data_IF_086421935400
#
_entry.id   IF_086421935400
#
_cell.length_a   1.000
_cell.length_b   1.000
_cell.length_c   1.000
_cell.angle_alpha   90.00
_cell.angle_beta   90.00
_cell.angle_gamma   90.00
#
_symmetry.space_group_name_H-M   'P 1'
#
loop_
_entity.id
_entity.type
_entity.pdbx_description
1 polymer ?
#
# COMPACT_ATOMS: atom_id res chain seq x y z
N UNK A 1 15.79 -13.17 -14.01
CA UNK A 1 14.78 -12.17 -13.76
C UNK A 1 14.19 -11.05 -14.53
N UNK A 2 14.88 -10.29 -15.40
CA UNK A 2 14.22 -9.42 -16.51
C UNK A 2 13.40 -10.21 -17.11
N UNK A 3 13.50 -11.28 -17.56
CA UNK A 3 12.49 -12.30 -18.74
C UNK A 3 10.90 -12.43 -17.95
N UNK A 4 11.29 -12.72 -16.45
CA UNK A 4 10.00 -12.85 -15.84
C UNK A 4 9.43 -11.93 -15.31
N UNK A 5 9.77 -10.57 -15.44
CA UNK A 5 9.31 -9.42 -15.01
C UNK A 5 8.66 -9.05 -16.38
N UNK A 6 9.68 -9.37 -17.83
CA UNK A 6 8.86 -8.76 -18.90
C UNK A 6 7.20 -10.21 -19.19
N UNK A 7 7.48 -10.97 -18.86
CA UNK A 7 6.18 -11.95 -19.23
C UNK A 7 5.59 -11.54 -18.12
N UNK A 8 5.90 -11.45 -16.54
CA UNK A 8 4.49 -10.81 -15.59
C UNK A 8 3.86 -9.58 -16.13
N UNK A 9 4.94 -8.43 -16.46
CA UNK A 9 3.92 -7.31 -17.49
C UNK A 9 2.92 -7.53 -18.04
N UNK A 10 2.93 -8.59 -18.95
CA UNK A 10 1.76 -9.36 -19.84
C UNK A 10 0.77 -10.17 -18.66
N UNK A 11 0.86 -10.21 -17.89
CA UNK A 11 -0.27 -10.70 -16.81
C UNK A 11 -0.59 -9.41 -15.98
N UNK A 12 -0.20 -8.62 -15.58
CA UNK A 12 -0.88 -7.38 -14.76
C UNK A 12 0.24 -6.15 -14.10
N UNK A 13 -0.04 -4.80 -14.40
CA UNK A 13 1.18 -3.71 -14.26
C UNK A 13 2.13 -3.90 -12.84
N UNK A 14 1.45 -4.32 -11.88
CA UNK A 14 2.03 -4.65 -10.54
C UNK A 14 3.19 -5.83 -10.67
N UNK A 15 3.18 -7.08 -10.81
CA UNK A 15 3.28 -8.14 -11.48
C UNK A 15 5.13 -7.78 -11.53
N UNK A 16 5.25 -7.17 -12.47
CA UNK A 16 7.15 -7.00 -12.61
C UNK A 16 7.82 -5.94 -11.21
N UNK A 17 6.82 -5.30 -10.31
CA UNK A 17 7.43 -4.70 -8.80
C UNK A 17 7.38 -6.32 -7.88
N UNK A 18 5.99 -7.23 -8.42
CA UNK A 18 6.00 -8.50 -7.19
C UNK A 18 6.79 -9.55 -7.49
N UNK A 19 7.73 -9.33 -8.64
CA UNK A 19 9.10 -9.98 -9.02
C UNK A 19 10.47 -9.26 -8.16
N UNK A 20 10.47 -8.32 -8.32
CA UNK A 20 11.68 -7.44 -8.09
C UNK A 20 11.15 -7.62 -6.78
N UNK A 21 10.67 -7.31 -5.78
CA UNK A 21 10.46 -6.99 -4.40
C UNK A 21 11.26 -5.76 -4.10
N UNK A 22 11.11 -5.52 -2.78
CA UNK A 22 11.98 -4.19 -2.17
C UNK A 22 11.34 -2.82 -2.13
N UNK A 23 11.68 -1.79 -2.31
CA UNK A 23 11.50 -0.30 -2.17
C UNK A 23 11.70 0.21 -3.34
N UNK A 24 10.58 0.28 -4.39
CA UNK A 24 10.88 1.06 -5.85
C UNK A 24 9.44 2.39 -6.42
N UNK A 25 10.53 3.06 -7.27
CA UNK A 25 9.63 3.69 -7.69
C UNK A 25 9.09 3.17 -9.49
N UNK A 26 7.71 3.16 -9.00
CA UNK A 26 6.79 2.57 -10.35
C UNK A 26 6.45 3.98 -10.96
N UNK A 27 6.85 4.04 -12.40
CA UNK A 27 6.35 4.93 -13.14
C UNK A 27 5.46 4.30 -14.42
N UNK A 28 4.66 5.36 -15.17
CA UNK A 28 4.23 5.00 -16.42
C UNK A 28 2.65 3.97 -15.44
N UNK A 29 2.43 2.64 -16.83
CA UNK A 29 1.28 2.07 -16.26
C UNK A 29 2.06 0.75 -15.33
N UNK A 30 3.38 1.25 -14.63
CA UNK A 30 3.77 -0.09 -13.66
C UNK A 30 5.28 -0.33 -14.56
N UNK A 31 4.99 -0.27 -15.73
CA UNK A 31 6.51 -1.16 -16.31
C UNK A 31 7.62 -0.66 -16.31
N UNK A 32 8.06 0.76 -15.85
CA UNK A 32 9.18 1.05 -15.12
C UNK A 32 9.75 1.40 -13.75
N UNK A 33 10.61 0.31 -13.66
CA UNK A 33 10.75 0.26 -11.62
C UNK A 33 12.30 0.89 -11.78
N UNK A 34 12.16 1.76 -10.89
CA UNK A 34 13.66 2.26 -10.18
C UNK A 34 13.79 1.85 -8.57
N UNK A 35 15.07 1.47 -8.67
CA UNK A 35 15.16 1.19 -7.17
C UNK A 35 15.50 2.12 -6.37
N UNK A 36 15.00 2.01 -5.01
CA UNK A 36 14.78 2.92 -3.64
C UNK A 36 15.80 2.72 -2.79
N UNK A 37 16.70 3.27 -1.74
CA UNK A 37 16.50 2.53 -0.97
C UNK A 37 15.91 1.88 0.03
N UNK A 38 16.28 0.87 0.78
CA UNK A 38 15.65 0.01 1.17
C UNK A 38 14.36 1.29 2.68
N UNK A 39 13.29 0.42 2.45
CA UNK A 39 12.18 0.84 3.66
C UNK A 39 12.48 0.32 4.89
N UNK A 40 12.46 0.84 5.86
CA UNK A 40 12.38 -0.08 7.07
C UNK A 40 11.56 -0.98 7.98
N UNK A 41 12.23 -1.69 8.12
CA UNK A 41 11.22 -2.89 8.29
C UNK A 41 10.33 -2.52 9.72
N UNK A 42 8.97 -2.65 8.83
CA UNK A 42 7.83 -2.49 9.95
C UNK A 42 7.05 -3.74 9.87
N UNK A 43 5.91 -3.46 10.86
CA UNK A 43 5.01 -4.58 10.73
C UNK A 43 3.45 -3.69 9.53
N UNK A 44 2.74 -4.51 9.35
CA UNK A 44 1.65 -3.91 8.53
C UNK A 44 0.38 -4.83 8.66
N UNK A 45 -0.73 -3.63 9.04
CA UNK A 45 -2.18 -4.42 9.24
C UNK A 45 -2.73 -4.01 7.64
N UNK A 46 -3.38 -5.15 7.10
CA UNK A 46 -3.99 -4.99 6.17
C UNK A 46 -5.22 -5.47 6.42
N UNK A 47 -6.09 -4.45 6.24
CA UNK A 47 -7.78 -4.10 6.23
C UNK A 47 -8.77 -4.23 5.01
N UNK A 48 -9.50 -5.28 5.09
CA UNK A 48 -10.22 -5.57 3.71
C UNK A 48 -11.69 -5.22 3.93
N UNK A 49 -12.68 -4.14 3.92
CA UNK A 49 -13.45 -3.89 4.05
C UNK A 49 -14.35 -4.99 3.27
N UNK A 50 -16.09 -5.09 3.67
CA UNK A 50 -16.84 -5.62 3.00
C UNK A 50 -17.28 -4.99 1.73
N UNK A 51 -17.11 -4.27 1.37
CA UNK A 51 -17.44 -3.29 0.11
C UNK A 51 -16.25 -3.30 -0.92
N UNK A 52 -17.23 -3.46 -1.89
CA UNK A 52 -16.12 -4.15 -3.15
C UNK A 52 -16.05 -2.74 -3.91
N UNK A 53 -14.73 -2.78 -4.58
CA UNK A 53 -14.27 -1.47 -5.88
C UNK A 53 -13.96 -2.10 -6.84
N UNK A 54 -15.15 -1.34 -7.88
CA UNK A 54 -14.09 -1.79 -9.31
C UNK A 54 -12.93 -1.22 -9.59
N UNK A 55 -12.22 -1.52 -10.15
CA UNK A 55 -10.78 -0.60 -10.42
C UNK A 55 -10.93 0.02 -11.81
N UNK A 56 -11.90 -0.26 -12.57
CA UNK A 56 -12.18 0.35 -14.01
C UNK A 56 -13.06 1.46 -13.42
N UNK A 57 -13.97 1.39 -13.01
CA UNK A 57 -14.98 2.54 -12.18
C UNK A 57 -13.92 3.33 -11.42
N UNK A 58 -13.04 3.12 -10.46
CA UNK A 58 -12.40 3.71 -9.75
C UNK A 58 -11.27 5.04 -10.98
N UNK A 59 -11.14 4.06 -11.75
CA UNK A 59 -10.13 5.25 -12.82
C UNK A 59 -11.27 6.14 -13.60
N UNK A 60 -12.23 5.69 -13.92
CA UNK A 60 -13.48 6.64 -14.31
C UNK A 60 -13.92 7.37 -13.61
N UNK A 61 -13.84 7.31 -12.31
CA UNK A 61 -14.17 8.35 -11.15
C UNK A 61 -13.13 9.38 -11.18
N UNK A 62 -12.16 8.92 -11.31
CA UNK A 62 -10.81 9.49 -11.03
C UNK A 62 -10.63 10.49 -12.33
N UNK A 63 -10.66 10.71 -13.62
CA UNK A 63 -10.33 10.70 -14.70
C UNK A 63 -11.45 11.98 -15.23
N UNK A 64 -12.93 11.53 -14.18
CA UNK A 64 -14.55 12.46 -14.32
C UNK A 64 -13.89 13.45 -13.07
N UNK A 65 -13.03 13.52 -12.43
CA UNK A 65 -13.33 14.28 -11.42
C UNK A 65 -12.37 15.69 -11.78
N UNK A 66 -12.79 16.77 -11.50
CA UNK A 66 -12.58 18.18 -11.97
C UNK A 66 -11.65 19.13 -10.70
N UNK A 67 -11.15 18.21 -9.53
CA UNK A 67 -10.23 18.57 -9.31
C UNK A 67 -9.48 17.36 -8.74
N UNK A 68 -8.32 17.47 -8.71
CA UNK A 68 -7.57 16.14 -7.55
C UNK A 68 -6.31 16.71 -7.08
N UNK A 69 -6.20 16.32 -5.63
CA UNK A 69 -4.78 17.23 -5.00
C UNK A 69 -4.09 16.01 -5.18
N UNK A 70 -3.02 16.38 -5.66
CA UNK A 70 -1.51 14.87 -6.15
C UNK A 70 -0.89 15.05 -4.70
N UNK A 71 -0.04 13.94 -4.32
CA UNK A 71 0.23 14.15 -3.09
C UNK A 71 1.98 14.91 -3.47
N UNK A 72 2.64 15.17 -2.66
CA UNK A 72 4.23 15.79 -2.83
C UNK A 72 5.40 14.71 -2.99
N UNK A 73 4.89 14.49 -4.67
CA UNK A 73 6.10 13.32 -5.80
C UNK A 73 7.29 13.88 -5.04
N UNK A 74 7.99 14.80 -5.32
CA UNK A 74 9.48 15.23 -4.84
C UNK A 74 9.83 14.91 -3.26
N UNK A 75 8.98 15.82 -2.41
CA UNK A 75 9.13 15.48 -0.84
C UNK A 75 9.21 14.18 -0.61
N UNK A 76 8.35 12.74 -1.31
CA UNK A 76 8.48 11.52 -0.81
C UNK A 76 9.28 10.83 -1.84
N UNK A 77 10.00 11.19 -2.94
CA UNK A 77 11.41 10.96 -3.49
C UNK A 77 12.81 11.27 -2.65
N UNK A 78 12.40 12.04 -1.91
CA UNK A 78 13.39 13.11 -0.98
C UNK A 78 13.44 11.90 0.27
N UNK A 79 12.29 11.60 0.94
CA UNK A 79 12.45 11.11 2.44
C UNK A 79 12.82 9.40 1.53
N UNK A 80 12.91 9.52 0.47
CA UNK A 80 12.76 7.66 0.45
C UNK A 80 14.32 7.61 -0.36
N UNK A 81 14.87 8.63 -0.89
CA UNK A 81 16.20 8.66 -1.02
C UNK A 81 17.14 8.96 0.25
N UNK A 82 16.38 8.97 1.08
CA UNK A 82 17.65 9.40 2.62
C UNK A 82 16.67 8.01 3.76
N UNK A 83 15.97 7.41 3.04
CA UNK A 83 15.63 6.36 3.90
C UNK A 83 14.76 6.89 5.54
N UNK A 84 14.27 8.06 5.20
CA UNK A 84 13.40 8.68 6.29
C UNK A 84 11.96 8.35 6.17
N UNK A 85 12.01 7.21 6.83
CA UNK A 85 10.83 6.58 7.12
C UNK A 85 9.17 6.98 7.55
N UNK A 86 9.62 8.61 8.61
CA UNK A 86 8.70 9.08 9.29
C UNK A 86 8.33 10.12 7.57
N UNK A 87 9.31 10.41 6.88
CA UNK A 87 9.40 11.19 6.03
C UNK A 87 8.62 10.98 5.04
N UNK A 88 8.61 9.74 4.29
CA UNK A 88 8.02 8.95 3.56
C UNK A 88 6.18 8.84 4.26
N UNK A 89 5.96 8.45 5.64
CA UNK A 89 4.39 8.29 6.42
C UNK A 89 4.15 10.12 6.15
N UNK A 90 4.76 10.89 6.11
CA UNK A 90 3.82 12.15 6.26
C UNK A 90 3.76 13.06 4.46
N UNK A 91 4.61 12.10 3.91
CA UNK A 91 4.42 12.69 2.37
C UNK A 91 3.53 11.42 1.62
N UNK A 92 3.12 10.29 2.46
CA UNK A 92 2.08 9.34 1.67
C UNK A 92 0.75 9.70 1.03
N UNK A 93 0.17 9.84 0.19
CA UNK A 93 -1.65 10.27 -0.22
C UNK A 93 -1.58 8.82 -1.34
N UNK A 94 -2.96 8.99 -1.50
CA UNK A 94 -3.48 8.31 -2.69
C UNK A 94 -4.83 8.89 -3.18
N UNK A 95 -4.87 9.36 -3.96
CA UNK A 95 -5.26 10.19 -4.81
C UNK A 95 -6.65 9.59 -5.34
N UNK A 96 -7.19 8.66 -5.63
CA UNK A 96 -8.32 7.85 -5.41
C UNK A 96 -8.73 7.80 -3.92
N UNK A 97 -8.34 8.20 -2.94
CA UNK A 97 -9.59 8.15 -2.02
C UNK A 97 -10.23 9.42 -1.58
N UNK A 98 -9.75 10.47 -2.62
CA UNK A 98 -10.50 11.50 -3.03
C UNK A 98 -11.65 11.52 -3.82
N UNK A 99 -11.87 10.36 -4.65
CA UNK A 99 -13.11 10.05 -5.54
C UNK A 99 -13.85 8.60 -5.35
N UNK A 100 -13.21 7.66 -4.52
CA UNK A 100 -14.07 6.50 -4.10
C UNK A 100 -14.10 6.30 -3.09
N UNK A 101 -15.69 6.24 -2.51
CA UNK A 101 -16.36 5.92 -1.02
C UNK A 101 -15.94 4.57 -0.84
N UNK A 102 -15.66 4.40 0.20
CA UNK A 102 -15.71 3.24 1.30
C UNK A 102 -16.19 3.72 2.73
N UNK A 103 -17.13 3.25 2.89
CA UNK A 103 -17.70 3.97 4.02
C UNK A 103 -16.86 3.66 5.23
N UNK A 104 -16.51 2.27 5.03
CA UNK A 104 -15.87 2.04 6.27
C UNK A 104 -14.40 2.14 6.46
N UNK A 105 -13.76 2.69 5.34
CA UNK A 105 -12.00 3.22 5.46
C UNK A 105 -11.96 4.20 6.45
N UNK A 106 -12.84 5.10 6.91
CA UNK A 106 -12.56 6.44 7.65
C UNK A 106 -12.79 5.97 9.14
N UNK A 107 -13.53 5.15 9.62
CA UNK A 107 -13.33 3.87 10.66
C UNK A 107 -12.45 3.26 10.90
N UNK A 108 -11.53 2.30 9.70
CA UNK A 108 -10.46 1.34 9.72
C UNK A 108 -9.17 1.93 10.18
N UNK A 109 -9.16 3.43 9.40
CA UNK A 109 -7.69 4.30 9.67
C UNK A 109 -8.01 5.13 10.84
N UNK A 110 -8.95 5.40 11.63
CA UNK A 110 -9.15 5.91 12.79
C UNK A 110 -8.77 4.80 14.20
N UNK A 111 -8.83 3.47 13.92
CA UNK A 111 -8.51 2.25 14.66
C UNK A 111 -7.14 2.15 14.56
N UNK A 112 -6.97 2.29 13.65
CA UNK A 112 -5.01 2.00 13.16
C UNK A 112 -4.37 3.30 14.11
N UNK A 113 -4.79 4.35 13.63
CA UNK A 113 -4.06 5.76 14.04
C UNK A 113 -3.96 5.30 16.11
N UNK A 114 -5.22 5.38 16.48
CA UNK A 114 -5.45 5.36 17.84
C UNK A 114 -4.74 3.82 18.20
N UNK A 115 -4.17 2.65 17.78
CA UNK A 115 -2.70 1.86 17.85
C UNK A 115 -1.91 2.40 17.41
N UNK A 116 -1.38 3.71 17.12
CA UNK A 116 -0.04 4.28 16.68
C UNK A 116 0.23 3.47 15.81
N UNK A 117 -0.54 3.65 14.48
CA UNK A 117 -0.07 3.64 13.28
C UNK A 117 0.82 5.01 12.59
N UNK A 118 2.13 4.50 12.19
CA UNK A 118 2.79 5.80 11.46
C UNK A 118 2.34 5.95 10.38
N UNK A 119 1.65 5.36 9.30
CA UNK A 119 0.42 5.62 8.19
C UNK A 119 -0.59 4.40 8.54
N UNK A 120 -1.68 5.20 7.69
CA UNK A 120 -2.74 4.24 7.53
C UNK A 120 -3.59 5.22 6.46
N UNK A 121 -3.56 4.36 5.16
CA UNK A 121 -4.05 4.81 3.99
C UNK A 121 -4.53 3.61 3.06
N UNK A 122 -5.58 3.76 2.19
CA UNK A 122 -5.88 2.75 1.08
C UNK A 122 -5.08 2.57 0.20
N UNK A 123 -4.74 1.32 -0.23
CA UNK A 123 -3.72 0.80 -0.96
C UNK A 123 -4.65 0.80 -2.75
N UNK A 124 -3.92 1.31 -3.55
CA UNK A 124 -3.80 1.37 -5.05
C UNK A 124 -5.87 1.94 -4.97
N UNK A 125 -6.69 1.27 -6.13
CA UNK A 125 -7.89 1.68 -6.01
C UNK A 125 -9.36 1.00 -4.89
N UNK A 126 -8.40 0.47 -3.78
CA UNK A 126 -8.72 0.51 -2.80
C UNK A 126 -9.81 -1.38 -2.91
N UNK A 127 -10.58 -1.73 -2.39
CA UNK A 127 -10.95 -1.25 -0.56
C UNK A 127 -9.85 -1.35 0.48
N UNK A 128 -8.88 -2.12 0.29
CA UNK A 128 -7.67 -2.55 1.13
C UNK A 128 -7.65 -1.33 2.09
N UNK A 129 -7.20 -1.22 3.17
CA UNK A 129 -6.63 0.03 4.03
C UNK A 129 -5.89 -0.73 4.45
N UNK A 130 -4.64 -0.53 4.43
CA UNK A 130 -3.19 -0.54 5.79
C UNK A 130 -2.82 0.43 6.32
N UNK A 131 -2.01 -0.42 7.76
CA UNK A 131 -1.82 0.61 8.77
C UNK A 131 -0.39 -0.03 8.34
N UNK A 132 0.76 0.95 8.58
CA UNK A 132 2.37 0.49 9.15
C UNK A 132 2.67 1.32 10.39
N UNK A 133 3.21 -0.02 11.29
CA UNK A 133 3.54 0.35 12.81
C UNK A 133 5.21 -0.37 12.90
N UNK A 134 5.40 0.41 14.13
CA UNK A 134 6.94 0.02 14.55
C UNK A 134 7.00 -1.20 15.55
N UNK A 135 5.70 -1.09 16.29
CA UNK A 135 5.26 -2.23 17.55
C UNK A 135 4.67 -3.12 16.79
N UNK A 136 5.07 -4.44 17.04
CA UNK A 136 4.66 -5.56 16.75
C UNK A 136 3.35 -6.42 17.55
N UNK A 137 3.33 -5.49 19.27
CA UNK A 137 1.95 -5.44 19.71
C UNK A 137 0.70 -4.39 19.90
N UNK A 138 1.33 -3.31 18.83
CA UNK A 138 0.33 -2.10 18.58
C UNK A 138 -0.31 -2.44 16.87
N UNK A 139 0.31 -3.06 16.54
CA UNK A 139 -0.13 -3.54 15.50
C UNK A 139 -0.69 -5.31 15.62
N UNK A 140 -0.51 -5.82 16.38
CA UNK A 140 -1.79 -6.99 16.83
C UNK A 140 -2.51 -6.39 17.61
N UNK A 141 -2.82 -5.72 18.77
CA UNK A 141 -3.84 -5.05 18.78
C UNK A 141 -4.74 -4.10 18.19
N UNK A 142 -4.00 -3.42 17.14
CA UNK A 142 -4.84 -2.86 16.11
C UNK A 142 -5.74 -4.14 14.93
N UNK A 143 -5.09 -4.93 14.71
CA UNK A 143 -5.59 -6.42 14.10
C UNK A 143 -7.31 -6.69 14.89
N UNK A 144 -6.44 -7.08 15.94
CA UNK A 144 -7.66 -7.95 16.85
C UNK A 144 -8.85 -7.17 17.00
N UNK A 145 -8.70 -5.76 17.25
CA UNK A 145 -9.61 -4.24 17.01
C UNK A 145 -10.55 -4.45 16.00
N UNK A 146 -9.89 -4.75 14.70
CA UNK A 146 -10.57 -4.83 13.13
C UNK A 146 -10.77 -5.86 13.01
N UNK A 147 -10.53 -7.19 13.26
CA UNK A 147 -11.41 -8.20 13.45
C UNK A 147 -12.67 -8.39 14.02
N UNK A 148 -12.92 -7.91 15.12
CA UNK A 148 -13.88 -7.82 16.12
C UNK A 148 -15.23 -6.34 15.63
N UNK A 149 -14.40 -5.33 14.89
CA UNK A 149 -15.32 -4.37 14.61
C UNK A 149 -16.62 -4.29 14.05
N UNK A 150 -16.88 -5.72 12.84
CA UNK A 150 -17.66 -5.88 11.47
C UNK A 150 -17.48 -4.63 10.53
N UNK A 151 -16.15 -4.32 10.82
CA UNK A 151 -16.06 -3.45 8.87
C UNK A 151 -15.14 -3.68 8.55
N UNK A 152 -14.67 -5.42 8.74
CA UNK A 152 -13.56 -5.81 7.70
C UNK A 152 -14.44 -7.60 7.51
N UNK A 153 -13.81 -7.39 5.85
CA UNK A 153 -14.19 -9.04 5.72
C UNK A 153 -13.19 -10.44 6.24
N UNK A 154 -11.74 -9.58 5.82
CA UNK A 154 -10.73 -9.97 6.76
C UNK A 154 -9.73 -9.16 6.94
N UNK A 155 -8.65 -9.13 7.99
CA UNK A 155 -7.75 -8.74 8.22
C UNK A 155 -6.66 -9.71 8.69
N UNK A 156 -5.41 -9.22 8.25
CA UNK A 156 -3.69 -9.83 8.14
C UNK A 156 -2.76 -8.78 8.57
N UNK A 157 -2.13 -9.32 9.69
CA UNK A 157 -1.13 -8.60 9.97
C UNK A 157 0.38 -9.22 9.16
N UNK A 158 1.46 -8.63 8.89
CA UNK A 158 2.66 -8.89 8.43
C UNK A 158 3.96 -8.06 8.47
N UNK A 159 4.41 -8.69 7.61
CA UNK A 159 5.44 -7.78 7.76
C UNK A 159 6.20 -6.98 6.29
N UNK A 160 6.89 -6.06 6.28
CA UNK A 160 7.56 -5.52 4.77
C UNK A 160 8.19 -6.40 4.58
N UNK A 161 8.87 -6.97 3.32
CA UNK A 161 9.65 -7.73 2.61
C UNK A 161 10.81 -7.26 1.53
N UNK A 162 11.83 -7.49 1.48
CA UNK A 162 12.78 -6.77 0.78
C UNK A 162 13.09 -7.61 -0.40
N UNK A 163 12.54 -8.54 -0.49
CA UNK A 163 12.56 -9.56 -1.66
C UNK A 163 11.15 -9.70 -2.03
N UNK A 164 11.38 -9.42 -3.48
CA UNK A 164 10.13 -10.62 -4.44
C UNK A 164 10.09 -11.71 -4.48
N UNK A 165 10.30 -12.26 -5.88
CA UNK A 165 10.00 -14.08 -6.09
C UNK A 165 11.89 -14.72 -5.91
N UNK A 166 11.71 -15.48 -4.90
CA UNK A 166 12.93 -16.28 -4.70
C UNK A 166 12.56 -17.44 -5.23
N UNK A 167 13.64 -18.34 -5.84
CA UNK A 167 13.50 -19.70 -6.64
C UNK A 167 14.21 -20.25 -4.98
N UNK A 168 13.38 -21.65 -4.78
CA UNK A 168 13.06 -22.41 -3.86
C UNK A 168 14.15 -23.74 -4.26
N UNK A 169 15.44 -24.01 -3.59
CA UNK A 169 15.86 -25.12 -4.28
C UNK A 169 15.90 -26.44 -3.67
N UNK A 170 14.55 -26.96 -4.75
CA UNK A 170 14.14 -28.90 -4.08
C UNK A 170 15.13 -29.27 -3.68
N UNK A 171 15.83 -29.70 -2.07
CA UNK A 171 16.93 -30.77 -1.89
C UNK A 171 16.28 -32.08 -2.11
#
# INVERSE_FOLDING_TARGET
REELADLGAKVGSDVPFCIAGGTMLSQHTGGILSHLPPLKSCFVVLAKPATGVSTARAYGDFDSASFIYHPNKVGMLDAAANADFEGICRQAGNVFEQTIEVPERVRIKSIMRRHGSSLAQMSGSGPTVFGLFESESDAEKCRAELEKSGLVKSVHLCKTADKGVETVNEE
#
